data_IF_303231264993
#
_entry.id   IF_303231264993
#
_cell.length_a   1.000
_cell.length_b   1.000
_cell.length_c   1.000
_cell.angle_alpha   90.00
_cell.angle_beta   90.00
_cell.angle_gamma   90.00
#
_symmetry.space_group_name_H-M   'P 1'
#
loop_
_entity.id
_entity.type
_entity.pdbx_description
1 polymer ?
#
# COMPACT_ATOMS: atom_id res chain seq x y z
N UNK A 1 8.29 -13.45 23.34
CA UNK A 1 7.17 -14.15 22.40
C UNK A 1 5.86 -14.72 23.19
N UNK A 2 4.89 -14.07 22.29
CA UNK A 2 3.54 -14.80 23.43
C UNK A 2 3.28 -16.10 22.72
N UNK A 3 3.58 -16.95 23.89
CA UNK A 3 3.19 -18.75 23.99
C UNK A 3 1.76 -18.76 23.56
N UNK A 4 1.69 -19.86 23.45
CA UNK A 4 0.05 -20.80 22.56
C UNK A 4 -0.31 -20.33 24.06
N UNK A 5 -0.36 -20.82 25.51
CA UNK A 5 -0.68 -20.64 26.20
C UNK A 5 -1.36 -19.27 26.93
N UNK A 6 -0.44 -18.11 26.22
CA UNK A 6 -0.94 -16.92 26.49
C UNK A 6 -2.12 -16.17 25.36
N UNK A 7 -1.70 -16.88 24.71
CA UNK A 7 -2.67 -16.11 23.68
C UNK A 7 -4.17 -16.74 23.59
N UNK A 8 -4.35 -18.26 24.22
CA UNK A 8 -5.06 -18.74 24.60
C UNK A 8 -5.79 -18.54 25.74
N UNK A 9 -5.35 -17.89 26.67
CA UNK A 9 -5.39 -17.44 27.96
C UNK A 9 -6.32 -15.74 27.49
N UNK A 10 -5.78 -14.97 26.58
CA UNK A 10 -5.91 -13.31 25.88
C UNK A 10 -7.59 -13.65 25.29
N UNK A 11 -7.89 -14.68 25.07
CA UNK A 11 -8.69 -14.73 23.79
C UNK A 11 -9.71 -15.26 24.88
N UNK A 12 -10.05 -16.15 25.72
CA UNK A 12 -10.97 -16.41 26.76
C UNK A 12 -11.08 -14.97 27.57
N UNK A 13 -9.77 -14.51 27.97
CA UNK A 13 -10.30 -13.29 28.74
C UNK A 13 -11.00 -12.03 27.91
N UNK A 14 -10.80 -11.83 26.94
CA UNK A 14 -10.77 -11.05 25.96
C UNK A 14 -13.13 -11.12 26.13
N UNK A 15 -13.38 -12.17 25.81
CA UNK A 15 -14.77 -12.56 25.93
C UNK A 15 -15.35 -13.03 24.73
N UNK A 16 -14.11 -12.91 23.46
CA UNK A 16 -14.47 -13.21 22.42
C UNK A 16 -15.28 -14.43 22.19
N UNK A 17 -15.72 -14.52 21.28
CA UNK A 17 -16.73 -16.03 20.86
C UNK A 17 -16.23 -16.22 19.65
N UNK A 18 -15.67 -15.32 18.86
CA UNK A 18 -15.02 -16.27 17.19
C UNK A 18 -13.72 -15.80 17.29
N UNK A 19 -12.89 -16.56 16.61
CA UNK A 19 -11.40 -16.43 16.30
C UNK A 19 -11.66 -16.15 14.64
N UNK A 20 -11.28 -14.91 14.40
CA UNK A 20 -10.90 -14.26 12.93
C UNK A 20 -9.24 -14.93 11.95
N UNK A 21 -9.38 -15.47 11.03
CA UNK A 21 -7.68 -15.78 11.28
C UNK A 21 -8.21 -15.06 9.77
N UNK A 22 -6.78 -13.77 10.03
CA UNK A 22 -6.49 -12.99 8.47
C UNK A 22 -5.65 -13.40 7.92
N UNK A 23 -5.90 -13.34 6.65
CA UNK A 23 -4.22 -13.62 5.61
C UNK A 23 -4.27 -12.72 4.40
N UNK A 24 -3.56 -12.10 3.78
CA UNK A 24 -3.34 -11.89 2.44
C UNK A 24 -2.86 -12.61 1.03
N UNK A 25 -3.55 -12.41 0.12
CA UNK A 25 -3.40 -12.76 -0.48
C UNK A 25 -2.40 -12.04 -1.64
N UNK A 26 -2.01 -12.46 -2.91
CA UNK A 26 -0.90 -11.85 -3.90
C UNK A 26 -1.11 -10.19 -4.29
N UNK A 27 -2.57 -10.30 -4.52
CA UNK A 27 -3.00 -8.93 -5.13
C UNK A 27 -3.07 -8.16 -3.78
N UNK A 28 -2.78 -8.29 -2.42
CA UNK A 28 -2.89 -7.72 -1.40
C UNK A 28 -4.56 -7.43 -0.77
N UNK A 29 -5.23 -8.19 -1.09
CA UNK A 29 -6.70 -8.36 -0.36
C UNK A 29 -6.61 -9.00 0.53
N UNK A 30 -6.69 -8.82 2.01
CA UNK A 30 -7.01 -9.33 2.99
C UNK A 30 -8.30 -10.05 2.99
N UNK A 31 -8.13 -11.31 3.18
CA UNK A 31 -9.32 -12.74 3.14
C UNK A 31 -8.83 -13.05 4.66
N UNK A 32 -10.42 -14.11 5.01
CA UNK A 32 -10.25 -14.54 6.30
C UNK A 32 -11.63 -15.50 6.68
N UNK A 33 -11.03 -16.28 7.71
CA UNK A 33 -12.40 -17.62 7.84
C UNK A 33 -12.18 -17.11 9.56
N UNK A 34 -13.65 -17.24 9.85
CA UNK A 34 -13.74 -17.39 10.97
C UNK A 34 -14.23 -18.51 11.64
N UNK A 35 -13.68 -19.17 12.90
CA UNK A 35 -13.79 -20.01 13.96
C UNK A 35 -14.60 -19.68 14.92
N UNK A 36 -15.58 -21.07 14.98
CA UNK A 36 -16.05 -20.38 16.52
C UNK A 36 -15.21 -20.79 17.69
N UNK A 37 -15.20 -19.38 18.57
CA UNK A 37 -14.84 -19.52 20.11
C UNK A 37 -14.37 -21.24 20.63
N UNK A 38 -15.41 -21.82 20.56
CA UNK A 38 -15.97 -23.29 21.31
C UNK A 38 -14.57 -24.37 20.43
N UNK A 39 -14.24 -24.36 19.45
CA UNK A 39 -13.20 -25.03 18.78
C UNK A 39 -11.72 -24.44 18.99
N UNK A 40 -11.60 -22.99 19.45
CA UNK A 40 -10.27 -22.34 19.75
C UNK A 40 -9.45 -22.91 20.75
N UNK A 41 -8.72 -23.81 20.51
CA UNK A 41 -7.81 -24.21 21.24
C UNK A 41 -5.97 -24.59 21.29
N UNK A 42 -4.96 -25.34 22.08
CA UNK A 42 -3.62 -25.33 21.93
C UNK A 42 -3.41 -25.78 20.18
N UNK A 43 -4.28 -26.87 19.72
CA UNK A 43 -3.53 -27.26 18.55
C UNK A 43 -3.90 -26.55 17.35
N UNK A 44 -4.92 -25.72 17.41
CA UNK A 44 -5.22 -25.27 16.48
C UNK A 44 -4.19 -23.58 16.32
N UNK A 45 -4.24 -23.29 17.79
CA UNK A 45 -3.25 -22.44 17.27
C UNK A 45 -1.83 -22.72 17.30
N UNK A 46 -1.26 -23.62 17.57
CA UNK A 46 0.04 -24.67 16.94
C UNK A 46 0.41 -25.24 15.79
N UNK A 47 -0.92 -25.25 15.47
CA UNK A 47 -0.94 -26.39 14.08
C UNK A 47 -1.61 -25.48 13.06
N UNK A 48 -2.25 -24.69 13.67
CA UNK A 48 -3.16 -23.83 12.24
C UNK A 48 -4.66 -24.57 11.65
N UNK A 49 -4.62 -24.07 10.87
CA UNK A 49 -6.62 -24.17 10.01
C UNK A 49 -5.79 -24.88 8.57
N UNK A 50 -6.32 -25.60 7.99
CA UNK A 50 -6.33 -25.96 6.84
C UNK A 50 -7.59 -25.23 6.31
N UNK A 51 -6.89 -25.22 5.10
CA UNK A 51 -8.35 -24.31 4.16
C UNK A 51 -7.98 -24.80 2.64
N UNK A 52 -8.83 -24.19 1.42
CA UNK A 52 -8.98 -24.54 0.26
C UNK A 52 -7.85 -22.90 -0.23
N UNK A 53 -6.46 -23.30 -0.91
CA UNK A 53 -5.83 -22.24 -1.65
C UNK A 53 -5.61 -22.31 -3.01
N UNK A 54 -6.35 -23.66 -3.66
CA UNK A 54 -6.87 -23.03 -5.21
C UNK A 54 -7.72 -22.24 -5.28
N UNK A 55 -8.72 -21.60 -4.29
CA UNK A 55 -9.96 -20.53 -4.81
C UNK A 55 -9.11 -19.13 -4.36
N UNK A 56 -7.64 -19.16 -4.00
CA UNK A 56 -7.07 -18.03 -3.53
C UNK A 56 -6.43 -17.48 -5.36
N UNK A 57 -6.66 -16.66 -5.85
CA UNK A 57 -6.09 -16.32 -7.08
C UNK A 57 -4.45 -16.26 -7.25
N UNK A 58 -4.26 -17.18 -8.25
CA UNK A 58 -2.36 -16.63 -7.96
C UNK A 58 -1.65 -18.20 -7.12
N UNK A 59 -2.63 -18.47 -6.48
CA UNK A 59 -1.63 -19.55 -5.87
C UNK A 59 -1.47 -20.81 -6.37
N UNK A 60 -2.19 -22.14 -5.40
CA UNK A 60 -2.05 -23.49 -6.06
C UNK A 60 -3.31 -23.72 -7.09
N UNK A 61 -2.82 -24.75 -7.75
CA UNK A 61 -4.00 -25.22 -8.46
C UNK A 61 -4.88 -26.31 -7.82
N UNK A 62 -6.15 -26.71 -8.41
CA UNK A 62 -6.93 -27.21 -7.59
C UNK A 62 -6.74 -29.00 -7.27
N UNK A 63 -5.89 -29.67 -7.92
CA UNK A 63 -5.02 -30.88 -7.51
C UNK A 63 -3.73 -30.50 -6.30
N UNK A 64 -3.43 -29.66 -5.56
CA UNK A 64 -2.65 -29.45 -4.65
C UNK A 64 -2.79 -28.12 -3.63
N UNK A 65 -4.70 -28.03 -3.44
CA UNK A 65 -5.22 -27.51 -2.73
C UNK A 65 -5.18 -26.62 -1.41
N UNK A 66 -5.28 -27.97 -0.54
CA UNK A 66 -4.41 -27.86 0.97
C UNK A 66 -3.73 -27.04 1.56
N UNK A 67 -3.45 -25.87 1.93
CA UNK A 67 -2.81 -25.15 2.96
C UNK A 67 -3.06 -25.00 4.31
N UNK A 68 -2.61 -24.21 5.06
CA UNK A 68 -2.31 -23.98 6.43
C UNK A 68 -2.54 -22.35 6.70
N UNK A 69 -3.38 -22.08 7.64
CA UNK A 69 -3.71 -20.75 8.28
C UNK A 69 -3.39 -20.98 9.38
N UNK A 70 -1.59 -20.08 9.63
CA UNK A 70 -0.50 -20.79 10.73
C UNK A 70 -1.07 -19.36 11.74
N UNK A 71 -1.66 -19.23 12.61
CA UNK A 71 -1.80 -18.26 13.25
C UNK A 71 -0.25 -17.28 14.06
N UNK A 72 -0.29 -15.71 13.76
CA UNK A 72 0.97 -15.35 14.24
C UNK A 72 0.30 -14.72 15.76
N UNK A 73 0.69 -15.69 16.87
CA UNK A 73 0.20 -15.31 18.23
C UNK A 73 0.89 -13.63 18.78
N UNK A 74 1.78 -13.03 17.97
CA UNK A 74 1.79 -11.73 17.96
C UNK A 74 0.96 -10.84 18.05
N UNK A 75 -0.03 -11.19 17.16
CA UNK A 75 -0.94 -10.06 16.42
C UNK A 75 -2.51 -9.93 17.30
N UNK A 76 -2.68 -10.91 17.59
CA UNK A 76 -4.35 -10.71 18.50
C UNK A 76 -5.20 -9.36 18.59
N UNK A 77 -5.66 -8.95 18.29
CA UNK A 77 -6.66 -7.41 18.07
C UNK A 77 -8.37 -8.10 18.16
N UNK A 78 -9.02 -6.82 19.10
CA UNK A 78 -10.37 -7.35 18.91
C UNK A 78 -10.96 -6.46 18.17
N UNK A 79 -12.08 -7.24 16.88
CA UNK A 79 -12.89 -6.40 15.75
C UNK A 79 -13.74 -5.20 16.42
N UNK A 80 -13.62 -3.97 16.28
CA UNK A 80 -14.55 -3.11 17.05
C UNK A 80 -16.26 -3.04 16.32
N UNK A 81 -15.66 -3.76 15.04
CA UNK A 81 -16.94 -3.42 14.16
C UNK A 81 -18.09 -4.63 13.92
N UNK A 82 -17.49 -6.06 14.79
CA UNK A 82 -18.62 -7.01 14.34
C UNK A 82 -19.53 -7.14 15.50
N UNK A 83 -20.20 -7.65 15.23
CA UNK A 83 -22.01 -7.67 16.01
C UNK A 83 -21.68 -8.45 17.19
N UNK A 84 -20.94 -9.92 17.05
CA UNK A 84 -20.44 -10.59 18.14
C UNK A 84 -19.06 -10.06 18.54
N UNK A 85 -18.60 -10.02 19.41
CA UNK A 85 -17.03 -10.15 19.99
C UNK A 85 -16.15 -11.25 19.04
N UNK A 86 -15.10 -11.00 18.62
CA UNK A 86 -14.80 -11.23 17.49
C UNK A 86 -12.90 -10.81 17.51
N UNK A 87 -11.98 -11.67 18.08
CA UNK A 87 -10.63 -11.45 18.11
C UNK A 87 -10.19 -11.52 16.69
N UNK A 88 -9.48 -11.02 15.89
CA UNK A 88 -8.67 -11.20 14.63
C UNK A 88 -7.57 -11.58 15.42
N UNK A 89 -6.56 -12.40 13.99
CA UNK A 89 -5.17 -12.79 13.97
C UNK A 89 -4.75 -12.80 12.92
N UNK A 90 -3.51 -12.03 12.58
CA UNK A 90 -2.88 -12.68 11.16
C UNK A 90 -2.48 -13.46 11.18
N UNK A 91 -2.61 -14.25 9.85
CA UNK A 91 -2.19 -15.63 9.63
C UNK A 91 -1.04 -16.03 8.61
N UNK A 92 0.43 -16.55 8.56
CA UNK A 92 0.92 -16.64 8.08
C UNK A 92 0.67 -18.72 7.31
N UNK A 93 1.36 -18.25 5.68
CA UNK A 93 0.70 -19.38 5.00
C UNK A 93 1.50 -20.62 4.81
N UNK A 94 1.58 -21.96 5.16
CA UNK A 94 1.95 -23.44 5.03
C UNK A 94 1.98 -23.91 3.90
N UNK A 95 2.65 -24.70 3.39
CA UNK A 95 2.46 -25.82 2.32
C UNK A 95 1.64 -26.87 3.68
N UNK A 96 0.53 -27.64 3.18
CA UNK A 96 -0.01 -28.59 4.35
C UNK A 96 0.74 -29.96 4.34
N UNK A 97 1.96 -30.28 3.31
CA UNK A 97 2.15 -32.02 3.07
C UNK A 97 3.65 -31.28 4.03
N UNK A 98 4.56 -30.30 3.85
CA UNK A 98 5.90 -29.86 4.53
C UNK A 98 5.97 -29.16 5.47
N UNK A 99 4.59 -28.01 5.62
CA UNK A 99 4.57 -27.30 6.90
C UNK A 99 5.60 -26.09 6.56
N UNK A 100 6.25 -26.05 5.69
CA UNK A 100 7.10 -24.86 4.98
C UNK A 100 5.94 -23.79 5.10
N UNK A 101 7.39 -22.59 5.32
CA UNK A 101 6.75 -21.45 4.35
C UNK A 101 5.98 -21.58 2.95
N UNK A 102 4.73 -20.78 2.85
CA UNK A 102 4.30 -21.25 1.54
C UNK A 102 5.29 -19.72 0.50
N UNK A 103 5.90 -20.05 -0.83
CA UNK A 103 6.40 -19.41 -1.23
C UNK A 103 5.99 -17.90 -1.90
N UNK A 104 4.66 -18.28 -2.08
CA UNK A 104 3.89 -17.29 -2.73
C UNK A 104 3.22 -16.27 -1.28
N UNK A 105 3.77 -16.59 -0.20
CA UNK A 105 2.75 -15.71 1.16
C UNK A 105 3.43 -14.44 0.94
N UNK A 106 2.32 -12.90 0.86
CA UNK A 106 3.34 -12.07 0.96
C UNK A 106 4.05 -11.44 2.29
N UNK A 107 3.34 -11.84 3.29
CA UNK A 107 3.79 -11.80 4.85
C UNK A 107 4.87 -12.75 4.92
N UNK A 108 4.87 -14.00 4.24
CA UNK A 108 6.14 -14.75 4.25
C UNK A 108 7.23 -14.27 3.91
N UNK A 109 6.88 -13.30 2.90
CA UNK A 109 8.12 -12.50 1.52
C UNK A 109 8.68 -11.43 2.67
N UNK A 110 7.93 -10.12 3.26
CA UNK A 110 8.32 -9.56 4.15
C UNK A 110 9.15 -10.20 5.54
N UNK A 111 8.69 -10.65 6.39
CA UNK A 111 9.43 -11.38 7.17
C UNK A 111 11.24 -12.07 6.69
N UNK A 112 11.09 -12.71 5.29
CA UNK A 112 12.45 -12.97 4.41
C UNK A 112 13.21 -11.74 4.33
N UNK A 113 12.39 -10.45 4.11
CA UNK A 113 13.28 -9.47 3.57
C UNK A 113 13.28 -8.72 4.70
N UNK A 114 13.03 -8.69 6.13
CA UNK A 114 13.61 -8.24 7.13
C UNK A 114 14.63 -8.88 7.80
N UNK A 115 14.67 -10.46 7.62
CA UNK A 115 15.74 -11.59 8.17
C UNK A 115 17.08 -11.03 7.55
N UNK A 116 16.96 -10.87 5.64
CA UNK A 116 17.83 -10.62 4.72
C UNK A 116 18.76 -9.52 5.32
N UNK A 117 17.98 -8.46 6.05
CA UNK A 117 18.82 -6.83 6.51
C UNK A 117 19.58 -7.14 7.83
N UNK A 118 19.19 -8.55 7.95
CA UNK A 118 20.29 -8.83 9.78
C UNK A 118 20.84 -10.04 9.12
N UNK A 119 20.79 -10.70 8.74
CA UNK A 119 21.74 -11.67 7.59
C UNK A 119 23.10 -11.25 7.10
N UNK A 120 22.93 -10.12 6.20
CA UNK A 120 23.90 -9.80 5.45
C UNK A 120 25.15 -8.88 6.14
N UNK A 121 24.22 -8.39 7.50
CA UNK A 121 25.34 -7.39 8.44
C UNK A 121 25.30 -5.82 8.16
N UNK A 122 24.42 -5.78 6.82
CA UNK A 122 23.83 -4.16 6.60
C UNK A 122 23.49 -3.25 7.62
N UNK A 123 22.51 -4.10 8.27
CA UNK A 123 21.46 -3.33 8.91
C UNK A 123 21.02 -4.66 10.21
N UNK A 124 20.01 -4.30 11.04
CA UNK A 124 19.32 -5.28 11.98
C UNK A 124 17.85 -4.95 12.08
N UNK A 125 17.30 -3.61 11.60
CA UNK A 125 16.15 -2.13 11.71
C UNK A 125 15.69 -2.10 10.34
N UNK A 126 14.32 -2.62 10.21
CA UNK A 126 14.03 -1.48 9.07
C UNK A 126 12.81 -0.76 9.59
N UNK A 127 12.74 0.88 9.41
CA UNK A 127 11.86 1.12 9.72
C UNK A 127 11.12 1.61 8.55
N UNK A 128 9.58 1.36 8.43
CA UNK A 128 8.65 2.21 7.14
C UNK A 128 7.56 2.87 7.68
N UNK A 129 7.48 3.88 7.08
CA UNK A 129 6.42 5.06 7.54
C UNK A 129 5.44 5.17 6.39
N UNK A 130 4.34 4.41 5.66
CA UNK A 130 3.50 4.54 5.06
C UNK A 130 2.53 5.77 5.15
N UNK A 131 2.17 6.90 3.77
CA UNK A 131 1.26 7.77 3.91
C UNK A 131 0.08 7.56 3.12
N UNK A 132 -0.91 6.93 3.82
CA UNK A 132 -1.76 6.42 2.33
C UNK A 132 -3.13 7.13 2.38
N UNK A 133 -3.01 7.51 1.11
CA UNK A 133 -4.38 8.26 0.92
C UNK A 133 -5.54 8.06 0.42
N UNK A 134 -6.88 8.59 0.47
CA UNK A 134 -7.72 7.58 0.41
C UNK A 134 -9.33 8.93 -0.02
N UNK A 135 -10.27 8.33 -0.57
CA UNK A 135 -11.63 8.94 -0.96
C UNK A 135 -12.73 8.14 -0.42
N UNK A 136 -13.07 9.21 0.24
CA UNK A 136 -14.87 8.70 0.93
C UNK A 136 -15.69 9.44 -0.31
N UNK A 137 -16.53 8.36 -0.67
CA UNK A 137 -18.06 9.16 -1.89
C UNK A 137 -19.12 8.69 -0.85
N UNK A 138 -20.38 9.37 -1.37
CA UNK A 138 -21.47 9.44 -0.92
C UNK A 138 -22.51 8.21 -1.45
N UNK A 139 -21.89 8.21 -2.98
CA UNK A 139 -22.42 6.70 -3.73
C UNK A 139 -21.42 6.89 -4.87
N UNK A 140 -21.60 5.51 -4.86
CA UNK A 140 -20.49 4.86 -6.27
C UNK A 140 -21.39 3.52 -7.19
N UNK A 141 -21.81 4.00 -8.18
CA UNK A 141 -22.38 2.95 -8.78
C UNK A 141 -21.58 2.49 -10.33
N UNK A 142 -21.27 1.64 -10.57
CA UNK A 142 -20.25 0.85 -11.66
C UNK A 142 -20.99 -0.02 -12.12
N UNK A 143 -20.71 -0.03 -13.86
CA UNK A 143 -21.32 -1.34 -14.65
C UNK A 143 -20.54 -1.52 -15.72
N UNK A 144 -20.00 -2.98 -16.56
CA UNK A 144 -19.17 -3.50 -17.04
C UNK A 144 -20.10 -4.80 -17.80
N UNK A 145 -20.36 -4.44 -18.63
CA UNK A 145 -20.95 -5.02 -19.32
C UNK A 145 -21.19 -5.56 -21.01
N UNK A 146 -21.22 -6.50 -21.90
CA UNK A 146 -20.65 -6.25 -23.39
C UNK A 146 -21.38 -4.36 -24.08
N UNK A 147 -22.26 -4.22 -23.92
CA UNK A 147 -22.80 -3.19 -24.17
C UNK A 147 -23.16 -2.05 -23.51
N UNK A 148 -22.54 -1.53 -22.41
CA UNK A 148 -22.43 -0.77 -21.25
C UNK A 148 -21.44 -0.93 -20.77
N UNK A 149 -20.30 0.30 -20.74
CA UNK A 149 -19.28 0.50 -19.81
C UNK A 149 -19.52 2.10 -19.10
N UNK A 150 -20.08 2.15 -17.66
CA UNK A 150 -20.15 3.24 -17.09
C UNK A 150 -19.78 2.99 -15.74
N UNK A 151 -19.38 4.57 -15.27
CA UNK A 151 -19.38 4.64 -13.56
C UNK A 151 -19.89 6.38 -13.08
N UNK A 152 -20.71 6.08 -12.04
CA UNK A 152 -20.81 7.71 -11.30
C UNK A 152 -20.64 7.23 -10.22
N UNK A 153 -20.04 8.82 -9.63
CA UNK A 153 -19.28 9.06 -8.42
C UNK A 153 -19.88 10.37 -7.56
N UNK A 154 -20.89 9.99 -6.46
CA UNK A 154 -21.60 11.09 -6.07
C UNK A 154 -20.57 11.49 -4.52
N UNK A 155 -20.42 12.47 -4.14
CA UNK A 155 -20.43 13.58 -2.85
C UNK A 155 -20.62 14.80 -2.92
N UNK A 156 -20.97 14.70 -1.29
CA UNK A 156 -21.28 16.42 -1.35
C UNK A 156 -20.22 17.36 -1.74
N UNK A 157 -19.16 16.96 -1.32
CA UNK A 157 -18.46 18.11 -1.86
C UNK A 157 -17.76 18.10 -3.47
N UNK A 158 -18.14 17.08 -4.27
CA UNK A 158 -17.54 16.86 -5.52
C UNK A 158 -18.60 18.23 -6.17
N UNK A 159 -17.46 19.12 -7.18
CA UNK A 159 -18.54 20.14 -7.72
C UNK A 159 -18.91 19.64 -8.98
N UNK A 160 -19.23 18.33 -9.29
CA UNK A 160 -20.23 17.75 -10.50
C UNK A 160 -21.38 17.47 -9.75
N UNK A 161 -21.48 17.50 -8.30
CA UNK A 161 -22.95 17.06 -7.31
C UNK A 161 -23.34 17.86 -7.18
N UNK A 162 -23.17 19.47 -7.83
CA UNK A 162 -23.50 20.89 -7.15
C UNK A 162 -25.32 20.94 -7.20
N UNK A 163 -26.24 20.55 -8.24
CA UNK A 163 -27.27 20.04 -8.22
C UNK A 163 -28.29 19.22 -7.99
N UNK A 164 -27.18 17.68 -6.80
CA UNK A 164 -28.17 16.96 -6.25
C UNK A 164 -28.48 17.59 -4.57
N UNK A 165 -29.90 16.81 -3.82
CA UNK A 165 -30.52 17.00 -2.91
C UNK A 165 -29.57 15.98 -1.61
N UNK A 166 -29.30 16.95 -1.01
CA UNK A 166 -28.99 15.77 0.23
C UNK A 166 -29.35 16.08 1.60
N UNK A 167 -30.14 15.06 2.55
CA UNK A 167 -30.18 15.34 3.87
C UNK A 167 -30.21 16.12 4.30
N UNK A 168 -29.50 16.82 4.97
CA UNK A 168 -28.67 17.99 5.50
C UNK A 168 -29.07 19.23 4.35
N UNK A 169 -29.11 19.28 3.29
CA UNK A 169 -29.29 20.10 2.48
C UNK A 169 -28.01 20.11 1.65
N UNK A 170 -28.07 21.37 0.51
CA UNK A 170 -26.74 21.34 -0.23
C UNK A 170 -26.70 23.29 0.26
N UNK A 171 -25.39 23.21 1.29
CA UNK A 171 -25.63 24.31 1.40
C UNK A 171 -24.14 25.08 0.89
N UNK A 172 -23.27 24.54 -0.15
CA UNK A 172 -22.81 25.46 -1.01
C UNK A 172 -21.27 25.10 -0.43
N UNK A 173 -20.91 24.97 0.51
CA UNK A 173 -19.58 24.97 0.95
C UNK A 173 -18.70 23.52 0.37
N UNK A 174 -17.81 23.93 -0.52
CA UNK A 174 -16.78 23.05 -1.28
C UNK A 174 -15.70 23.66 -1.49
N UNK A 175 -14.48 22.34 -1.57
CA UNK A 175 -13.21 22.87 -1.83
C UNK A 175 -12.68 22.98 -3.23
N UNK A 176 -13.34 22.73 -3.69
CA UNK A 176 -13.41 23.14 -5.28
C UNK A 176 -12.32 22.12 -6.06
N UNK A 177 -11.57 21.94 -7.59
CA UNK A 177 -11.13 21.20 -8.07
C UNK A 177 -9.49 21.57 -7.17
N UNK A 178 -8.56 21.28 -6.88
CA UNK A 178 -7.55 21.19 -6.30
C UNK A 178 -7.71 22.20 -5.10
N UNK A 179 -8.80 22.41 -4.70
CA UNK A 179 -9.06 23.00 -3.66
C UNK A 179 -9.37 22.88 -1.93
N UNK A 180 -9.08 21.62 -1.97
CA UNK A 180 -9.31 20.56 -0.22
C UNK A 180 -8.03 20.63 0.68
N UNK A 181 -6.96 21.27 -0.09
CA UNK A 181 -5.76 20.87 1.36
C UNK A 181 -6.18 21.73 2.24
N UNK A 182 -5.91 21.35 3.51
CA UNK A 182 -6.21 22.19 5.11
C UNK A 182 -7.47 22.81 5.01
N UNK A 183 -8.45 23.01 4.30
CA UNK A 183 -9.89 24.17 4.71
C UNK A 183 -9.70 23.85 6.05
N UNK A 184 -10.93 24.96 6.74
CA UNK A 184 -11.74 24.48 7.81
C UNK A 184 -12.77 24.16 7.67
N UNK A 185 -13.84 23.44 8.97
CA UNK A 185 -15.25 23.43 8.40
C UNK A 185 -15.84 24.68 8.58
N UNK A 186 -16.96 25.00 7.78
CA UNK A 186 -18.01 23.83 6.60
C UNK A 186 -17.41 23.39 5.50
N UNK A 187 -16.38 24.42 5.10
CA UNK A 187 -15.90 23.75 3.58
C UNK A 187 -15.35 22.30 3.82
N UNK A 188 -14.59 21.73 4.45
CA UNK A 188 -13.86 20.70 5.50
C UNK A 188 -14.97 19.98 6.23
N UNK A 189 -15.70 19.20 5.39
CA UNK A 189 -17.09 18.22 5.61
C UNK A 189 -16.84 17.21 6.08
N UNK A 190 -15.61 16.54 6.22
CA UNK A 190 -15.19 15.05 6.62
C UNK A 190 -14.80 15.50 7.86
N UNK A 191 -14.29 16.31 8.69
CA UNK A 191 -13.85 16.70 9.94
C UNK A 191 -13.99 15.35 11.37
N UNK A 192 -15.25 15.26 11.15
CA UNK A 192 -16.03 14.79 12.26
C UNK A 192 -15.77 12.64 11.66
N UNK A 193 -15.77 12.62 10.53
CA UNK A 193 -15.55 11.28 10.31
C UNK A 193 -14.05 11.13 10.17
N UNK A 194 -13.07 11.71 9.48
CA UNK A 194 -11.65 11.84 9.95
C UNK A 194 -10.97 11.72 11.07
N UNK A 195 -11.96 11.99 12.21
CA UNK A 195 -11.74 11.82 14.13
C UNK A 195 -12.13 10.60 14.05
N UNK A 196 -13.14 9.65 13.41
CA UNK A 196 -13.94 8.62 14.31
C UNK A 196 -12.79 7.80 13.27
N UNK A 197 -12.17 7.67 11.82
CA UNK A 197 -11.13 7.07 11.69
C UNK A 197 -9.99 6.91 12.55
N UNK A 198 -9.51 7.85 12.83
CA UNK A 198 -8.65 7.83 14.08
C UNK A 198 -8.48 7.47 15.47
N UNK A 199 -10.05 7.04 16.19
CA UNK A 199 -10.51 6.77 17.08
C UNK A 199 -10.50 5.25 16.56
N UNK A 200 -11.46 4.62 15.79
CA UNK A 200 -11.16 3.22 15.78
C UNK A 200 -10.01 2.58 15.21
N UNK A 201 -8.90 3.06 14.28
CA UNK A 201 -7.97 2.73 14.04
C UNK A 201 -6.79 3.01 15.28
N UNK A 202 -7.02 3.21 16.31
CA UNK A 202 -6.24 2.97 17.90
C UNK A 202 -6.93 2.15 18.11
N UNK A 203 -8.30 2.21 18.78
CA UNK A 203 -8.78 0.78 19.25
C UNK A 203 -8.50 -0.56 17.98
N UNK A 204 -7.79 -0.50 16.90
CA UNK A 204 -7.12 -2.01 16.24
C UNK A 204 -5.83 -1.78 16.39
N UNK A 205 -5.44 -1.11 17.48
CA UNK A 205 -3.78 -1.23 18.20
C UNK A 205 -2.88 -0.35 16.89
N UNK A 206 -3.24 0.69 16.32
CA UNK A 206 -2.62 1.40 14.97
C UNK A 206 -2.32 2.50 16.16
N UNK A 207 -0.53 3.27 15.58
CA UNK A 207 -0.73 4.36 16.62
C UNK A 207 -0.94 5.39 15.10
N UNK A 208 -1.98 6.34 15.71
CA UNK A 208 -2.48 7.23 14.51
C UNK A 208 -1.46 8.57 15.26
N UNK A 209 -1.28 9.61 14.37
CA UNK A 209 -0.95 10.67 14.94
C UNK A 209 -1.77 11.83 14.21
N UNK A 210 -2.46 12.23 13.17
CA UNK A 210 -2.95 13.26 12.67
C UNK A 210 -4.35 13.05 11.81
N UNK A 211 -5.01 13.62 11.30
CA UNK A 211 -5.62 13.79 10.10
C UNK A 211 -5.89 14.92 9.10
N UNK A 212 -6.19 14.77 8.20
CA UNK A 212 -5.92 15.89 7.13
C UNK A 212 -7.09 15.78 6.01
N UNK A 213 -7.69 17.20 5.26
CA UNK A 213 -8.53 16.65 4.39
C UNK A 213 -7.35 17.31 3.08
N UNK A 214 -7.19 16.08 1.79
CA UNK A 214 -6.47 16.34 0.63
C UNK A 214 -6.83 17.32 -0.38
N UNK A 215 -5.80 17.02 -1.01
CA UNK A 215 -5.74 18.04 -2.48
C UNK A 215 -7.38 18.14 -3.25
N UNK A 216 -7.37 16.77 -3.54
CA UNK A 216 -9.23 16.44 -4.41
C UNK A 216 -10.39 16.76 -3.47
N UNK A 217 -11.28 17.75 -3.29
CA UNK A 217 -12.79 16.82 -3.15
C UNK A 217 -12.66 15.24 -2.72
N UNK A 218 -13.01 15.24 -1.41
CA UNK A 218 -13.20 13.65 -0.59
C UNK A 218 -12.07 12.86 -0.22
N UNK A 219 -10.85 13.92 -0.74
CA UNK A 219 -9.80 12.89 -0.56
C UNK A 219 -9.17 13.09 0.89
N UNK A 220 -8.73 11.91 1.72
CA UNK A 220 -8.47 12.49 3.02
C UNK A 220 -6.61 11.87 3.29
N UNK A 221 -6.30 11.99 4.50
CA UNK A 221 -4.83 11.49 5.11
C UNK A 221 -5.50 10.76 6.33
N UNK A 222 -4.15 9.73 6.90
CA UNK A 222 -4.55 9.88 8.11
C UNK A 222 -3.38 9.17 8.49
N UNK A 223 -2.34 10.06 9.06
CA UNK A 223 -1.03 10.04 9.82
C UNK A 223 -0.33 8.85 10.28
N UNK A 224 -0.42 7.44 10.09
CA UNK A 224 0.37 6.40 10.54
C UNK A 224 1.75 6.56 11.35
N UNK A 225 1.91 6.30 12.38
CA UNK A 225 3.45 6.57 12.92
C UNK A 225 4.10 5.02 12.48
N UNK A 226 5.28 5.54 12.18
CA UNK A 226 6.19 4.35 11.48
C UNK A 226 6.37 3.41 12.25
N UNK A 227 6.58 2.13 12.38
CA UNK A 227 7.53 0.77 12.73
C UNK A 227 8.27 -0.20 11.80
N UNK A 228 8.20 -1.17 12.11
CA UNK A 228 9.29 -2.07 11.33
C UNK A 228 8.34 -2.59 9.55
N UNK A 229 8.83 -3.40 8.94
CA UNK A 229 8.44 -3.41 7.76
C UNK A 229 6.88 -4.45 7.67
N UNK A 230 7.56 -5.78 8.50
CA UNK A 230 6.32 -6.24 8.71
C UNK A 230 5.12 -5.94 9.47
N UNK A 231 5.24 -5.09 10.86
CA UNK A 231 4.25 -4.34 11.46
C UNK A 231 3.35 -3.53 10.45
N UNK A 232 4.30 -2.62 9.55
CA UNK A 232 3.58 -1.98 9.18
C UNK A 232 2.82 -2.28 7.67
N UNK A 233 3.21 -3.74 7.18
CA UNK A 233 2.48 -4.26 6.17
C UNK A 233 1.31 -4.97 7.00
N UNK A 234 1.28 -5.51 7.98
CA UNK A 234 -0.04 -5.50 9.08
C UNK A 234 -1.06 -4.14 9.38
N UNK A 235 -0.60 -3.04 9.60
CA UNK A 235 -0.99 -1.57 9.93
C UNK A 235 -1.61 -1.13 8.51
N UNK A 236 -0.96 -0.97 7.07
CA UNK A 236 -1.59 -1.18 6.86
C UNK A 236 -2.97 -2.06 6.17
N UNK A 237 -3.17 -3.03 6.66
CA UNK A 237 -4.48 -4.19 5.96
C UNK A 237 -5.26 -3.81 6.97
N UNK A 238 -4.86 -3.31 8.33
CA UNK A 238 -5.64 -2.65 9.35
C UNK A 238 -6.21 -1.28 9.27
N UNK A 239 -5.63 -0.69 8.60
CA UNK A 239 -5.80 0.91 8.07
C UNK A 239 -7.16 0.64 7.19
N UNK A 240 -6.59 0.28 6.15
CA UNK A 240 -7.79 0.00 5.16
C UNK A 240 -9.21 -0.36 5.56
N UNK A 241 -8.87 -2.03 6.66
CA UNK A 241 -9.89 -2.30 6.70
C UNK A 241 -11.29 -1.26 7.82
N UNK A 242 -10.08 -0.82 8.81
CA UNK A 242 -10.81 0.33 9.67
C UNK A 242 -11.59 1.26 8.44
N UNK A 243 -10.98 2.16 7.46
CA UNK A 243 -11.42 3.24 6.77
C UNK A 243 -12.79 2.61 6.14
N UNK A 244 -12.86 1.78 5.46
CA UNK A 244 -13.43 0.75 4.99
C UNK A 244 -14.84 0.55 6.05
N UNK A 245 -14.89 0.41 7.28
CA UNK A 245 -15.81 -0.09 8.16
C UNK A 245 -16.52 1.83 8.43
N UNK A 246 -15.41 2.00 8.90
CA UNK A 246 -15.71 3.34 9.61
C UNK A 246 -16.89 4.38 8.24
N UNK A 247 -16.22 4.25 7.11
CA UNK A 247 -17.12 5.02 5.77
C UNK A 247 -18.37 4.28 6.01
N UNK A 248 -18.74 2.97 6.17
CA UNK A 248 -19.67 1.92 5.92
C UNK A 248 -20.57 2.34 6.97
N UNK A 249 -20.18 2.87 8.36
CA UNK A 249 -21.03 2.82 9.80
C UNK A 249 -21.79 4.47 9.37
N UNK A 250 -20.95 5.49 8.69
CA UNK A 250 -21.23 6.27 8.16
C UNK A 250 -22.38 6.67 6.97
N UNK A 251 -22.89 5.52 6.70
CA UNK A 251 -23.17 5.76 4.86
C UNK A 251 -22.80 6.18 3.84
N UNK A 252 -21.68 6.07 3.87
CA UNK A 252 -20.93 6.28 2.93
C UNK A 252 -19.84 5.17 2.39
N UNK A 253 -18.76 5.15 1.25
CA UNK A 253 -18.04 4.43 0.47
C UNK A 253 -16.44 5.02 0.20
N UNK A 254 -15.28 4.41 1.20
CA UNK A 254 -14.26 4.99 1.01
C UNK A 254 -13.46 3.72 -0.14
N UNK A 255 -12.38 4.87 -0.81
CA UNK A 255 -11.59 3.30 -1.97
C UNK A 255 -10.40 4.19 -1.97
N UNK A 256 -9.39 3.40 -1.82
CA UNK A 256 -7.95 3.25 -2.03
C UNK A 256 -7.68 3.42 -3.34
N UNK A 257 -8.15 3.20 -4.53
CA UNK A 257 -8.38 3.41 -6.02
C UNK A 257 -7.46 4.86 -6.55
N UNK A 258 -6.12 4.63 -6.87
CA UNK A 258 -5.16 5.74 -7.31
C UNK A 258 -6.22 7.13 -7.37
N UNK A 259 -6.91 6.67 -8.85
CA UNK A 259 -7.12 7.78 -9.92
C UNK A 259 -8.96 7.58 -9.90
N UNK A 260 -9.55 7.60 -9.05
CA UNK A 260 -11.30 7.53 -9.31
C UNK A 260 -11.85 8.36 -10.04
N UNK A 261 -11.06 9.61 -9.74
CA UNK A 261 -12.06 11.05 -10.76
C UNK A 261 -10.64 11.55 -11.52
N UNK A 262 -11.25 11.89 -12.82
CA UNK A 262 -10.41 12.44 -13.81
C UNK A 262 -10.47 14.52 -13.72
N UNK A 263 -9.23 14.40 -13.66
CA UNK A 263 -9.22 16.05 -13.85
C UNK A 263 -8.54 16.95 -12.15
N UNK A 264 -8.60 15.97 -11.29
CA UNK A 264 -8.17 16.54 -9.86
C UNK A 264 -7.16 15.38 -9.79
N UNK A 265 -6.75 15.49 -7.88
CA UNK A 265 -5.20 14.83 -7.78
C UNK A 265 -5.75 13.36 -7.86
N UNK A 266 -4.74 12.13 -7.40
CA UNK A 266 -5.23 10.74 -7.15
C UNK A 266 -4.27 10.73 -5.92
N UNK A 267 -4.77 9.33 -5.80
CA UNK A 267 -3.80 8.94 -4.44
C UNK A 267 -2.56 8.23 -4.22
N UNK A 268 -1.92 8.94 -3.41
CA UNK A 268 -0.24 8.22 -3.20
C UNK A 268 -0.22 7.09 -2.00
N UNK A 269 0.61 6.22 -2.00
CA UNK A 269 0.56 5.81 -0.61
C UNK A 269 2.30 6.04 -0.31
N UNK A 270 2.85 7.31 -0.11
CA UNK A 270 4.04 7.36 -0.14
C UNK A 270 5.22 6.54 1.05
N UNK A 271 6.22 6.53 1.09
CA UNK A 271 6.66 5.48 1.98
C UNK A 271 8.08 6.10 2.05
N UNK A 272 8.12 6.25 3.77
CA UNK A 272 9.18 6.66 4.75
C UNK A 272 9.90 5.29 4.86
N UNK A 273 11.11 5.69 5.02
CA UNK A 273 12.09 4.33 5.09
C UNK A 273 13.76 4.57 5.49
N UNK A 274 14.12 3.92 6.73
CA UNK A 274 15.32 4.22 7.06
C UNK A 274 15.72 2.90 7.43
N UNK A 275 16.81 2.72 7.35
CA UNK A 275 18.18 1.39 8.40
C UNK A 275 18.52 1.78 9.61
N UNK A 276 18.47 0.54 10.33
CA UNK A 276 19.24 0.73 11.67
C UNK A 276 19.72 -0.38 12.20
N UNK A 277 21.47 0.02 12.94
CA UNK A 277 21.90 -0.89 13.19
C UNK A 277 22.27 -0.65 14.91
N UNK A 278 22.17 -1.45 15.75
CA UNK A 278 22.84 -1.57 17.38
C UNK A 278 21.69 -0.56 17.53
N UNK A 279 20.59 -0.01 17.01
CA UNK A 279 19.61 0.99 17.51
C UNK A 279 20.39 2.75 17.08
N UNK A 280 21.13 2.67 16.14
CA UNK A 280 21.45 3.72 16.06
C UNK A 280 20.61 3.92 14.19
N UNK A 281 20.96 5.21 13.80
CA UNK A 281 20.21 5.34 12.01
C UNK A 281 21.72 5.20 11.18
N UNK A 282 21.33 4.63 10.61
CA UNK A 282 22.20 4.23 9.08
C UNK A 282 22.20 5.46 8.12
N UNK A 283 21.23 5.82 8.29
CA UNK A 283 21.22 6.93 7.15
C UNK A 283 21.48 8.26 7.37
N UNK A 284 21.99 8.68 8.56
CA UNK A 284 22.37 9.87 9.12
C UNK A 284 24.10 10.18 8.38
N UNK A 285 24.42 10.92 7.98
CA UNK A 285 25.84 11.52 8.04
C UNK A 285 25.81 12.96 7.44
N UNK A 286 27.10 13.34 6.96
CA UNK A 286 27.68 14.56 6.45
C UNK A 286 27.63 14.87 5.34
N UNK A 287 26.67 14.01 4.16
CA UNK A 287 26.73 14.54 2.87
C UNK A 287 25.59 14.77 2.65
N UNK A 288 24.68 15.25 1.46
CA UNK A 288 23.76 15.79 0.61
C UNK A 288 22.64 15.67 1.82
N UNK A 289 21.65 17.16 2.52
CA UNK A 289 20.71 16.50 3.03
C UNK A 289 20.84 16.44 4.71
N UNK A 290 22.11 15.81 5.07
CA UNK A 290 23.01 15.20 6.40
C UNK A 290 22.86 13.83 6.03
N UNK A 291 22.43 13.08 4.55
CA UNK A 291 22.87 11.68 4.52
C UNK A 291 24.15 11.06 4.70
N UNK A 292 24.35 10.24 4.83
CA UNK A 292 25.56 8.55 4.95
C UNK A 292 25.13 8.62 3.39
N UNK A 293 26.56 8.13 3.62
CA UNK A 293 26.85 7.32 2.02
C UNK A 293 25.91 6.02 1.52
N UNK A 294 25.80 5.47 2.51
CA UNK A 294 24.63 4.13 3.07
C UNK A 294 23.36 4.48 2.51
N UNK A 295 22.64 5.77 2.88
CA UNK A 295 21.49 6.43 2.71
C UNK A 295 21.19 6.63 0.87
N UNK A 296 22.77 7.23 0.11
CA UNK A 296 22.43 7.74 -1.13
C UNK A 296 22.50 6.38 -1.87
N UNK A 297 23.20 5.47 -1.54
CA UNK A 297 23.43 4.49 -2.11
C UNK A 297 22.13 2.89 -2.44
N UNK A 298 21.44 3.44 -0.95
CA UNK A 298 20.13 3.02 -1.26
C UNK A 298 19.08 3.61 -2.13
N UNK A 299 19.48 5.02 -1.95
CA UNK A 299 17.99 5.71 -3.09
C UNK A 299 19.00 5.55 -4.64
N UNK A 300 20.00 5.33 -4.42
CA UNK A 300 20.77 5.01 -5.56
C UNK A 300 19.69 3.67 -6.33
N UNK A 301 19.79 2.04 -5.51
CA UNK A 301 19.35 1.29 -5.83
C UNK A 301 17.43 1.42 -6.22
N UNK A 302 16.80 2.19 -5.09
CA UNK A 302 15.43 2.82 -5.49
C UNK A 302 15.23 3.39 -6.81
N UNK A 303 16.30 4.07 -7.57
CA UNK A 303 16.30 4.69 -8.79
C UNK A 303 16.91 3.62 -9.83
N UNK A 304 17.65 2.92 -9.54
CA UNK A 304 17.82 1.81 -10.32
C UNK A 304 17.09 0.61 -11.27
N UNK A 305 16.69 0.44 -9.79
CA UNK A 305 15.30 -0.01 -10.44
C UNK A 305 13.35 -0.04 -10.11
N UNK A 306 13.60 1.48 -10.39
CA UNK A 306 12.11 2.11 -10.10
C UNK A 306 11.39 1.46 -11.21
N UNK A 307 11.64 1.16 -12.50
CA UNK A 307 10.66 0.38 -13.14
C UNK A 307 10.15 -0.65 -13.10
N UNK A 308 11.38 -1.56 -12.20
CA UNK A 308 10.95 -3.24 -11.70
C UNK A 308 10.09 -2.58 -10.39
N UNK A 309 10.10 -1.86 -9.61
CA UNK A 309 9.44 -1.45 -8.75
C UNK A 309 8.11 -1.21 -8.93
N UNK A 310 7.77 -0.64 -9.82
CA UNK A 310 6.28 -0.47 -10.23
C UNK A 310 5.35 -1.35 -10.09
N UNK A 311 6.04 -2.72 -10.37
CA UNK A 311 5.04 -3.91 -10.49
C UNK A 311 4.23 -4.46 -9.03
N UNK A 312 4.87 -3.93 -8.10
CA UNK A 312 4.83 -4.09 -6.75
C UNK A 312 4.29 -3.17 -6.32
N UNK A 313 4.59 -1.24 -6.76
CA UNK A 313 3.82 -0.29 -6.05
C UNK A 313 2.97 0.40 -6.59
N UNK A 314 2.78 0.52 -8.16
CA UNK A 314 1.75 0.61 -8.80
C UNK A 314 1.16 -0.66 -9.07
N UNK A 315 0.29 -1.49 -9.05
CA UNK A 315 -0.03 -2.64 -9.38
C UNK A 315 -1.37 -2.90 -10.03
N UNK A 316 -1.47 -1.35 -10.52
CA UNK A 316 -3.02 -1.30 -10.69
C UNK A 316 -3.00 -0.42 -12.40
N UNK A 317 -3.96 -1.07 -13.20
CA UNK A 317 -3.98 -0.36 -14.68
C UNK A 317 -4.25 1.67 -14.56
N UNK A 318 -4.98 1.63 -13.09
CA UNK A 318 -5.49 3.03 -12.90
C UNK A 318 -4.55 3.45 -11.94
N UNK A 319 -3.30 2.80 -11.41
CA UNK A 319 -2.06 3.31 -10.93
C UNK A 319 -1.42 4.46 -12.22
N UNK A 320 -1.49 4.14 -13.50
CA UNK A 320 -0.49 4.94 -14.47
C UNK A 320 -1.54 5.88 -15.25
N UNK A 321 -2.95 5.90 -14.04
CA UNK A 321 -4.01 7.48 -14.56
C UNK A 321 -3.68 8.30 -13.01
N UNK A 322 -2.96 7.73 -12.26
CA UNK A 322 -2.62 9.07 -11.36
C UNK A 322 -0.60 9.40 -12.02
N UNK A 323 0.12 8.87 -12.24
CA UNK A 323 1.29 8.49 -12.50
C UNK A 323 1.54 9.56 -14.07
N UNK A 324 1.01 10.73 -13.78
CA UNK A 324 1.16 11.63 -15.11
C UNK A 324 1.20 12.91 -14.35
N UNK A 325 2.31 13.53 -15.46
CA UNK A 325 2.68 14.87 -15.07
C UNK A 325 1.25 16.00 -14.49
N UNK A 326 1.47 17.04 -13.64
CA UNK A 326 0.63 18.44 -13.58
C UNK A 326 -0.28 18.06 -12.21
N UNK A 327 -0.53 16.94 -11.80
CA UNK A 327 -1.57 16.43 -10.43
C UNK A 327 -0.26 15.70 -9.38
N UNK A 328 0.40 16.02 -8.75
CA UNK A 328 1.33 15.88 -8.02
C UNK A 328 1.92 14.67 -7.76
N UNK A 329 1.91 13.57 -8.82
CA UNK A 329 2.62 12.40 -8.89
C UNK A 329 3.94 12.80 -9.40
N UNK A 330 5.32 11.97 -8.90
CA UNK A 330 6.45 12.29 -9.38
C UNK A 330 6.84 11.14 -9.71
N UNK A 331 6.98 11.35 -11.35
CA UNK A 331 7.37 10.43 -12.44
C UNK A 331 8.41 10.24 -13.44
N UNK A 332 9.29 11.27 -12.41
CA UNK A 332 11.06 11.45 -12.86
C UNK A 332 11.83 10.60 -11.90
N UNK A 333 12.56 9.84 -12.07
CA UNK A 333 13.40 9.06 -11.00
C UNK A 333 14.87 9.58 -10.80
N UNK A 334 14.04 10.81 -9.66
CA UNK A 334 15.62 11.56 -9.07
C UNK A 334 15.40 11.26 -7.59
N UNK A 335 16.46 12.30 -7.27
CA UNK A 335 16.29 12.53 -5.63
C UNK A 335 16.64 14.03 -5.45
N UNK A 336 15.59 14.32 -4.17
CA UNK A 336 15.76 15.47 -3.82
C UNK A 336 15.56 16.09 -2.27
N UNK A 337 16.46 16.83 -1.55
CA UNK A 337 16.17 17.60 -0.23
C UNK A 337 14.82 18.28 -0.32
N UNK A 338 13.47 18.23 0.28
CA UNK A 338 13.04 18.78 0.43
C UNK A 338 11.72 19.36 -0.89
N UNK A 339 12.38 18.74 -2.01
CA UNK A 339 11.42 19.02 -3.21
C UNK A 339 10.50 17.35 -3.40
N UNK A 340 9.20 18.20 -3.32
CA UNK A 340 7.63 17.18 -3.47
C UNK A 340 8.01 16.46 -5.22
N UNK A 341 8.58 17.16 -6.22
CA UNK A 341 8.05 16.53 -7.65
C UNK A 341 9.31 15.91 -7.45
N UNK A 342 10.11 15.57 -6.69
CA UNK A 342 11.35 14.27 -7.13
C UNK A 342 10.57 12.81 -6.31
N UNK A 343 11.22 11.65 -7.44
CA UNK A 343 10.36 10.35 -6.56
C UNK A 343 10.81 9.97 -5.19
N UNK A 344 11.92 10.83 -4.95
CA UNK A 344 12.99 10.13 -3.91
C UNK A 344 13.27 11.65 -3.72
N UNK A 345 12.09 12.04 -1.96
CA UNK A 345 12.43 12.98 -1.33
C UNK A 345 12.82 12.82 -0.12
N UNK A 346 14.05 13.68 0.42
CA UNK A 346 14.48 13.52 2.08
C UNK A 346 13.69 14.88 2.45
N UNK A 347 13.20 14.11 3.54
CA UNK A 347 12.55 15.41 4.01
C UNK A 347 13.49 15.99 5.27
N UNK A 348 13.28 17.22 5.66
CA UNK A 348 13.81 18.05 6.17
C UNK A 348 14.10 17.68 8.14
N UNK A 349 14.89 17.04 8.37
CA UNK A 349 14.61 16.91 10.24
C UNK A 349 16.20 17.64 10.23
N UNK A 350 16.28 18.13 12.19
CA UNK A 350 16.94 18.20 12.55
C UNK A 350 17.65 17.38 13.00
N UNK A 351 17.22 15.98 13.55
CA UNK A 351 17.35 14.75 14.54
C UNK A 351 18.07 13.88 13.49
N UNK A 352 19.46 13.50 13.19
CA UNK A 352 20.24 12.36 13.01
C UNK A 352 19.18 11.24 13.13
N UNK A 353 18.39 11.00 14.08
CA UNK A 353 17.08 9.95 13.69
C UNK A 353 16.00 9.64 12.91
N UNK A 354 15.72 10.95 12.79
CA UNK A 354 14.90 11.81 11.89
C UNK A 354 15.16 11.16 10.18
N UNK A 355 16.65 11.14 9.70
CA UNK A 355 17.18 10.86 8.46
C UNK A 355 16.77 10.04 7.85
N UNK A 356 15.85 10.03 6.45
CA UNK A 356 15.27 8.84 6.03
C UNK A 356 15.12 9.30 4.66
N UNK A 357 14.61 8.47 3.67
CA UNK A 357 14.42 8.66 2.32
C UNK A 357 12.95 8.52 2.35
N UNK A 358 11.91 9.40 1.44
CA UNK A 358 10.67 9.03 0.57
C UNK A 358 10.39 8.54 -0.32
N UNK A 359 10.06 7.98 -0.68
CA UNK A 359 9.56 7.40 -1.79
C UNK A 359 7.86 7.14 -2.21
N UNK A 360 7.72 8.25 -3.13
CA UNK A 360 6.77 9.18 -3.47
C UNK A 360 5.80 8.79 -4.54
N UNK A 361 6.45 7.62 -5.38
CA UNK A 361 5.24 6.65 -6.51
C UNK A 361 4.30 5.74 -6.34
N UNK A 362 4.49 4.49 -4.88
CA UNK A 362 4.00 4.05 -4.62
C UNK A 362 2.45 4.47 -4.18
N UNK A 363 1.75 4.27 -4.47
CA UNK A 363 0.03 4.05 -4.24
C UNK A 363 -0.77 2.99 -3.38
N UNK A 364 -1.72 3.33 -3.13
CA UNK A 364 -2.19 2.48 -2.05
C UNK A 364 -3.05 1.36 -2.48
N UNK A 365 -3.25 0.78 -3.71
CA UNK A 365 -3.38 -0.39 -4.71
C UNK A 365 -2.52 -1.42 -4.23
N UNK A 366 -1.23 -0.99 -3.94
CA UNK A 366 -0.03 -2.10 -3.32
C UNK A 366 -0.27 -2.85 -2.77
N UNK A 367 0.12 -4.44 -2.69
CA UNK A 367 -0.08 -5.26 -1.23
C UNK A 367 1.27 -4.95 -0.57
N UNK A 368 1.09 -4.14 0.49
CA UNK A 368 1.87 -3.26 1.20
C UNK A 368 3.21 -4.62 1.48
N UNK A 369 3.12 -5.80 1.89
CA UNK A 369 4.06 -6.41 2.04
C UNK A 369 4.87 -6.97 1.16
N UNK A 370 4.51 -6.93 -0.69
CA UNK A 370 5.49 -7.02 -1.61
C UNK A 370 6.01 -5.44 -1.74
N UNK A 371 5.52 -4.84 -1.79
CA UNK A 371 5.93 -3.15 -2.08
C UNK A 371 7.12 -3.18 -1.11
N UNK A 372 6.38 -3.07 0.53
CA UNK A 372 7.73 -2.97 1.33
C UNK A 372 9.25 -3.37 0.98
N UNK A 373 8.83 -4.96 0.79
CA UNK A 373 9.83 -5.97 0.88
C UNK A 373 10.64 -5.72 -0.64
N UNK A 374 10.02 -5.09 -1.92
CA UNK A 374 10.58 -4.55 -3.14
C UNK A 374 11.46 -3.89 -2.82
N UNK A 375 10.91 -2.40 -2.25
CA UNK A 375 12.07 -1.31 -1.89
C UNK A 375 12.98 -1.78 -1.42
N UNK A 376 12.98 -2.28 -0.26
CA UNK A 376 13.69 -2.57 0.83
C UNK A 376 14.84 -3.41 -0.17
N UNK A 377 14.12 -4.06 -1.14
CA UNK A 377 15.72 -5.09 -1.83
C UNK A 377 15.75 -4.58 -2.69
N UNK A 378 15.63 -3.48 -3.50
CA UNK A 378 16.15 -2.62 -4.28
C UNK A 378 17.12 -1.72 -3.58
N UNK A 379 16.84 -1.43 -2.03
CA UNK A 379 17.54 -0.15 -1.70
C UNK A 379 18.91 -1.06 -1.56
N UNK A 380 18.59 -2.34 -0.78
CA UNK A 380 19.90 -3.37 -0.34
C UNK A 380 20.87 -3.46 -1.36
N UNK A 381 19.94 -3.67 -2.46
CA UNK A 381 21.10 -3.70 -3.83
C UNK A 381 21.92 -2.64 -3.93
N UNK A 382 21.22 -1.65 -3.55
CA UNK A 382 22.16 -0.34 -3.76
C UNK A 382 23.25 0.20 -2.96
N UNK A 383 23.10 -0.53 -1.42
CA UNK A 383 24.28 -0.50 -0.85
C UNK A 383 25.40 -1.54 -0.79
N UNK A 384 24.87 -2.64 -1.59
CA UNK A 384 25.73 -3.80 -1.31
C UNK A 384 26.41 -3.37 -2.54
N UNK A 385 25.91 -3.15 -3.99
CA UNK A 385 26.70 -2.87 -5.25
C UNK A 385 27.08 -1.36 -5.07
N UNK A 386 27.00 -0.46 -3.86
CA UNK A 386 27.53 1.26 -3.92
C UNK A 386 26.73 1.70 -5.31
N UNK A 387 25.50 1.54 -5.32
CA UNK A 387 25.05 2.49 -6.55
C UNK A 387 24.89 3.90 -6.14
N UNK A 388 25.52 4.80 -6.49
CA UNK A 388 25.24 6.14 -6.20
C UNK A 388 24.10 7.11 -6.89
N UNK A 389 23.44 7.48 -6.89
CA UNK A 389 22.09 7.82 -7.19
C UNK A 389 21.96 9.16 -8.46
N UNK A 390 23.58 9.33 -8.46
CA UNK A 390 24.39 10.54 -9.10
C UNK A 390 23.83 12.10 -8.82
N UNK A 391 23.76 13.23 -9.16
CA UNK A 391 23.56 14.95 -8.98
C UNK A 391 21.89 14.45 -8.61
N UNK A 392 21.93 15.55 -7.31
CA UNK A 392 20.45 15.86 -6.89
C UNK A 392 19.57 16.74 -7.62
N UNK A 393 18.19 16.52 -8.05
CA UNK A 393 17.61 17.63 -8.67
C UNK A 393 16.66 18.23 -8.01
N UNK A 394 17.36 19.62 -7.39
CA UNK A 394 16.32 20.72 -6.78
C UNK A 394 15.62 21.17 -7.43
N UNK A 395 15.52 21.56 -8.69
CA UNK A 395 14.62 22.64 -9.05
C UNK A 395 13.37 21.76 -9.94
N UNK A 396 12.40 22.76 -9.80
CA UNK A 396 10.65 22.75 -10.37
C UNK A 396 10.94 21.45 -11.01
N UNK A 397 10.54 20.15 -10.98
CA UNK A 397 10.57 18.91 -12.03
C UNK A 397 9.21 19.18 -12.91
N UNK A 398 8.96 20.04 -12.22
CA UNK A 398 7.07 20.00 -13.26
C UNK A 398 7.24 21.46 -14.13
N UNK A 399 7.90 22.40 -14.00
CA UNK A 399 8.21 23.41 -15.00
C UNK A 399 9.12 22.33 -15.56
N UNK A 400 9.75 21.61 -16.34
CA UNK A 400 10.63 21.22 -17.41
C UNK A 400 9.55 20.77 -18.78
N UNK A 401 10.27 21.18 -19.36
CA UNK A 401 9.78 20.88 -20.76
C UNK A 401 9.81 19.49 -20.71
N UNK A 402 8.98 18.79 -21.91
CA UNK A 402 8.96 17.43 -22.53
C UNK A 402 10.30 17.07 -22.92
N UNK A 403 11.35 18.00 -23.88
CA UNK A 403 12.88 17.55 -24.22
C UNK A 403 13.67 17.24 -22.72
N UNK A 404 13.34 18.11 -22.08
CA UNK A 404 14.40 17.71 -20.75
C UNK A 404 13.83 16.66 -19.82
N UNK A 405 12.68 16.15 -20.19
CA UNK A 405 11.67 15.38 -19.49
C UNK A 405 12.25 13.84 -19.95
N UNK A 406 12.29 14.15 -21.55
CA UNK A 406 12.72 12.62 -22.23
C UNK A 406 13.99 12.07 -21.72
N UNK A 407 15.07 12.96 -21.32
CA UNK A 407 16.65 12.87 -20.92
C UNK A 407 16.49 12.47 -19.75
N UNK A 408 15.75 12.15 -18.63
CA UNK A 408 15.72 11.65 -17.62
C UNK A 408 15.19 10.32 -16.79
N UNK A 409 15.74 9.46 -16.39
CA UNK A 409 14.81 8.12 -16.47
C UNK A 409 13.19 8.80 -15.30
N UNK A 410 12.39 7.92 -16.38
CA UNK A 410 11.09 8.05 -15.22
C UNK A 410 10.00 6.45 -15.19
N UNK A 411 9.25 6.72 -14.26
CA UNK A 411 8.75 5.42 -13.58
C UNK A 411 8.02 4.88 -14.90
N UNK A 412 7.14 3.73 -15.18
CA UNK A 412 6.29 3.24 -16.26
C UNK A 412 5.48 3.91 -16.72
N UNK A 413 4.88 3.88 -17.61
CA UNK A 413 3.54 4.78 -18.02
C UNK A 413 2.55 3.79 -17.97
N UNK A 414 2.51 2.38 -17.74
CA UNK A 414 1.50 1.30 -17.72
C UNK A 414 1.68 0.17 -17.02
N UNK A 415 0.56 -1.08 -16.75
CA UNK A 415 1.32 -1.95 -16.06
C UNK A 415 1.46 -2.55 -16.40
N UNK A 416 1.63 -2.63 -17.89
CA UNK A 416 1.99 -3.66 -18.98
C UNK A 416 3.53 -3.51 -18.76
N UNK A 417 4.32 -2.30 -18.76
CA UNK A 417 5.82 -1.97 -18.87
C UNK A 417 6.26 -1.97 -17.79
N UNK A 418 5.16 -2.20 -16.30
CA UNK A 418 6.00 -2.38 -15.13
C UNK A 418 6.19 -3.97 -15.06
N UNK A 419 5.25 -5.19 -15.71
CA UNK A 419 5.26 -5.86 -15.69
C UNK A 419 6.38 -6.69 -16.23
N UNK A 420 6.53 -6.45 -17.75
CA UNK A 420 7.64 -6.73 -18.44
C UNK A 420 9.31 -5.91 -17.73
N UNK A 421 8.78 -4.73 -17.10
CA UNK A 421 10.37 -4.41 -16.43
C UNK A 421 10.94 -5.05 -15.26
N UNK A 422 9.79 -6.12 -14.27
CA UNK A 422 10.67 -6.65 -13.47
C UNK A 422 10.77 -7.98 -13.92
N UNK A 423 10.26 -8.64 -15.04
CA UNK A 423 10.32 -10.01 -15.46
C UNK A 423 12.14 -9.66 -15.84
N UNK A 424 12.81 -8.92 -16.76
CA UNK A 424 14.21 -8.20 -16.59
C UNK A 424 15.11 -8.05 -15.88
N UNK A 425 14.25 -7.62 -15.05
CA UNK A 425 15.07 -6.69 -13.71
C UNK A 425 14.80 -7.04 -12.06
N UNK A 426 14.84 -8.83 -11.79
CA UNK A 426 14.37 -9.50 -10.82
C UNK A 426 15.32 -10.04 -10.38
N UNK A 427 16.81 -9.74 -10.17
CA UNK A 427 17.78 -10.46 -9.88
C UNK A 427 17.93 -9.90 -8.13
N UNK A 428 17.60 -8.54 -7.76
CA UNK A 428 18.00 -8.19 -6.27
C UNK A 428 16.72 -8.47 -5.43
N UNK A 429 15.56 -9.20 -5.95
CA UNK A 429 13.99 -9.51 -5.74
C UNK A 429 14.43 -10.39 -5.28
N UNK A 430 15.30 -11.66 -5.49
CA UNK A 430 15.70 -12.50 -5.93
C UNK A 430 16.91 -13.36 -4.69
N UNK A 431 17.18 -12.08 -4.22
CA UNK A 431 18.68 -12.47 -3.46
C UNK A 431 18.29 -12.80 -2.54
N UNK A 432 19.23 -13.93 -1.96
CA UNK A 432 18.81 -14.80 -0.69
C UNK A 432 17.19 -15.16 -0.20
N UNK A 433 16.76 -15.68 -1.49
CA UNK A 433 15.45 -16.02 -1.48
C UNK A 433 14.61 -15.30 -0.82
N UNK A 434 14.21 -14.27 -0.87
CA UNK A 434 13.67 -12.97 -0.52
C UNK A 434 12.61 -13.71 -1.34
N UNK A 435 12.31 -12.82 -2.58
CA UNK A 435 10.89 -13.21 -3.62
C UNK A 435 11.90 -14.66 -4.08
N UNK A 436 10.62 -14.86 -4.83
CA UNK A 436 11.68 -16.36 -5.61
C UNK A 436 10.84 -15.87 -7.29
N UNK A 437 11.38 -16.85 -7.97
CA UNK A 437 11.11 -16.89 -9.50
C UNK A 437 9.74 -17.08 -9.79
N UNK A 438 8.69 -18.46 -9.18
CA UNK A 438 7.75 -18.91 -9.26
C UNK A 438 6.55 -17.98 -8.72
N UNK A 439 7.37 -17.22 -7.15
CA UNK A 439 6.27 -16.25 -6.92
C UNK A 439 6.12 -14.80 -7.56
N UNK A 440 7.22 -14.70 -8.77
CA UNK A 440 7.31 -13.53 -9.56
C UNK A 440 6.53 -13.48 -10.40
N UNK A 441 6.58 -14.84 -11.29
CA UNK A 441 6.27 -15.04 -12.61
C UNK A 441 4.62 -15.35 -12.23
N UNK A 442 4.22 -16.21 -11.18
CA UNK A 442 2.87 -16.35 -10.47
C UNK A 442 2.08 -14.55 -10.86
N UNK A 443 2.71 -13.58 -10.19
CA UNK A 443 2.68 -12.49 -9.75
C UNK A 443 2.08 -11.69 -11.31
N UNK A 444 2.89 -11.66 -12.40
CA UNK A 444 3.16 -11.31 -13.62
C UNK A 444 2.04 -11.90 -14.02
N UNK A 445 1.50 -13.14 -14.19
CA UNK A 445 0.68 -14.11 -15.09
C UNK A 445 -0.66 -13.23 -14.23
N UNK A 446 -0.77 -13.15 -12.81
CA UNK A 446 -2.07 -12.58 -13.00
C UNK A 446 -2.16 -11.38 -12.92
N UNK A 447 -1.63 -10.95 -12.78
CA UNK A 447 -1.53 -9.04 -12.91
C UNK A 447 -1.99 -8.57 -14.42
N UNK A 448 -1.20 -9.51 -15.56
CA UNK A 448 -1.50 -9.18 -17.24
C UNK A 448 -2.77 -10.01 -17.28
N UNK A 449 -3.51 -10.30 -16.72
CA UNK A 449 -4.69 -10.62 -16.84
C UNK A 449 -5.85 -8.92 -16.81
N UNK A 450 -5.46 -8.49 -15.86
CA UNK A 450 -6.43 -7.14 -15.52
C UNK A 450 -5.67 -6.22 -16.84
N UNK A 451 -4.24 -6.62 -17.09
CA UNK A 451 -3.87 -5.38 -18.27
C UNK A 451 -4.77 -6.07 -19.22
N UNK A 452 -5.50 -6.94 -19.85
CA UNK A 452 -5.90 -7.85 -20.75
C UNK A 452 -7.22 -7.11 -20.93
N UNK A 453 -8.21 -7.29 -19.66
CA UNK A 453 -9.13 -7.32 -18.96
C UNK A 453 -9.45 -5.73 -19.51
N UNK A 454 -8.82 -4.91 -19.54
CA UNK A 454 -8.76 -2.93 -19.48
C UNK A 454 -8.44 -2.92 -21.23
N UNK A 455 -7.46 -3.32 -21.74
CA UNK A 455 -6.98 -3.36 -22.94
C UNK A 455 -8.40 -3.99 -24.23
N UNK A 456 -8.81 -4.60 -23.87
CA UNK A 456 -9.72 -5.03 -24.25
C UNK A 456 -11.13 -4.73 -24.07
N UNK A 457 -11.23 -4.21 -23.25
CA UNK A 457 -13.00 -3.58 -22.92
C UNK A 457 -12.67 -1.53 -23.54
N UNK A 458 -13.79 -1.98 -24.80
CA UNK A 458 -13.97 -0.43 -25.32
C UNK A 458 -14.32 0.61 -24.42
N UNK A 459 -13.86 1.87 -24.10
CA UNK A 459 -14.20 3.13 -23.16
C UNK A 459 -14.90 3.81 -23.67
N UNK A 460 -15.78 4.44 -23.06
CA UNK A 460 -16.51 5.97 -23.72
C UNK A 460 -15.81 6.85 -24.32
N UNK A 461 -14.23 6.90 -24.32
CA UNK A 461 -13.44 7.80 -24.70
C UNK A 461 -13.41 7.05 -26.41
N UNK A 462 -13.56 6.20 -26.49
CA UNK A 462 -12.85 5.84 -27.93
C UNK A 462 -14.63 6.01 -29.11
N UNK A 463 -15.51 5.78 -28.27
CA UNK A 463 -16.73 6.79 -28.91
C UNK A 463 -16.64 7.35 -29.38
N UNK A 464 -16.71 8.67 -28.32
CA UNK A 464 -16.63 9.78 -28.84
C UNK A 464 -15.53 10.58 -29.91
N UNK A 465 -14.18 9.77 -29.71
CA UNK A 465 -12.84 10.20 -30.59
C UNK A 465 -13.74 9.30 -32.18
N UNK A 466 -13.86 8.25 -32.01
CA UNK A 466 -13.68 7.40 -33.34
C UNK A 466 -15.06 6.89 -34.19
N UNK A 467 -16.04 7.70 -33.29
CA UNK A 467 -17.64 6.49 -33.54
C UNK A 467 -18.10 6.94 -34.93
N UNK A 468 -17.49 8.19 -35.44
CA UNK A 468 -18.10 9.18 -36.45
C UNK A 468 -16.96 8.96 -37.83
N UNK A 469 -16.05 8.29 -37.47
CA UNK A 469 -14.44 8.57 -38.60
C UNK A 469 -14.96 7.33 -39.71
#
# INVERSE_FOLDING_TARGET
MTTVSEALKAFRDSGAKYLDLRFTDVKGKWQHLTMDGTVVDEDLLNNGVFFDGSSIAGWKAINESDMVLKPDLSTTVMDPFTAQPTMMIFCDILDAVTKEPYERDPRGTAKKAEEYVKSSGMGDTVYIGPEAEFFVFDDVKFQVEMNKSSFEIDSAEGPYNSAKNYESGNLGHRPGIKGGYFPVPPVDSAQDIRTEFLEELKNLGLRMEKHHHEVAPSQHELGLLFDTLLKQGDGIQLYKYGVHMVANSFGKTATFMPKPVKGDNGSGMHVHQSIWKDGKPLFAGDGYAGLSETALHYIGGIIKHGKALNAFTNPSTNSYKRLIPGFEAPVILVYSARNRSASCRIPVSDSPKGKRVEVRFPDPTANPYLAFAAMLMAGMDGIKNKIHPGDASDQDLYELSDSEVAKLPTVCGSLREALEAVDQDRAFLTEAGVFTDDQIDGYIDLKMQEVYDLEHSPHPVEFKNYFSV
#
